data_IF_924280483246
#
_entry.id   IF_924280483246
#
_cell.length_a   1.000
_cell.length_b   1.000
_cell.length_c   1.000
_cell.angle_alpha   90.00
_cell.angle_beta   90.00
_cell.angle_gamma   90.00
#
_symmetry.space_group_name_H-M   'P 1'
#
loop_
_entity.id
_entity.type
_entity.pdbx_description
1 polymer ?
#
# COMPACT_ATOMS: atom_id res chain seq x y z
N UNK A 1 27.21 8.20 -18.65
CA UNK A 1 27.03 8.51 -19.78
C UNK A 1 25.67 9.09 -20.59
N UNK A 2 24.56 8.54 -20.30
CA UNK A 2 23.55 9.24 -20.83
C UNK A 2 22.67 10.01 -19.95
N UNK A 3 23.29 10.83 -18.39
CA UNK A 3 22.84 11.68 -17.88
C UNK A 3 23.39 13.08 -18.35
N UNK A 4 24.95 12.73 -18.98
CA UNK A 4 25.73 13.60 -19.68
C UNK A 4 25.05 14.23 -21.21
N UNK A 5 23.97 13.17 -21.60
CA UNK A 5 23.62 13.64 -22.95
C UNK A 5 21.98 14.49 -22.33
N UNK A 6 21.65 14.89 -21.24
CA UNK A 6 20.59 14.93 -20.82
C UNK A 6 19.25 14.29 -20.65
N UNK A 7 19.71 12.60 -20.88
CA UNK A 7 18.71 11.67 -20.82
C UNK A 7 17.82 11.15 -19.84
N UNK A 8 18.68 11.75 -18.26
CA UNK A 8 18.53 11.20 -17.47
C UNK A 8 19.29 11.90 -16.51
N UNK A 9 18.52 12.17 -15.10
CA UNK A 9 19.13 12.52 -13.97
C UNK A 9 20.49 11.64 -13.80
N UNK A 10 21.41 12.16 -13.00
CA UNK A 10 22.80 11.53 -12.65
C UNK A 10 22.31 10.50 -11.33
N UNK A 11 23.18 9.49 -10.95
CA UNK A 11 23.12 8.74 -10.02
C UNK A 11 23.09 9.94 -8.40
N UNK A 12 24.20 10.74 -8.82
CA UNK A 12 24.47 11.22 -7.41
C UNK A 12 23.11 12.37 -7.43
N UNK A 13 22.76 12.92 -8.18
CA UNK A 13 21.76 13.69 -8.70
C UNK A 13 20.39 13.35 -8.18
N UNK A 14 20.12 12.06 -8.46
CA UNK A 14 19.01 10.99 -7.24
C UNK A 14 19.39 10.53 -5.99
N UNK A 15 20.55 10.35 -5.50
CA UNK A 15 21.12 10.38 -4.36
C UNK A 15 20.79 11.19 -3.36
N UNK A 16 20.82 12.49 -3.97
CA UNK A 16 21.27 14.25 -3.22
C UNK A 16 19.98 14.41 -2.93
N UNK A 17 19.06 14.30 -4.31
CA UNK A 17 17.23 13.99 -4.02
C UNK A 17 16.58 13.34 -3.21
N UNK A 18 16.80 11.95 -3.34
CA UNK A 18 16.39 10.94 -2.46
C UNK A 18 16.76 11.74 -0.92
N UNK A 19 18.08 12.02 -0.24
CA UNK A 19 18.32 12.79 0.98
C UNK A 19 17.91 13.89 1.51
N UNK A 20 17.37 14.55 0.51
CA UNK A 20 17.06 16.20 0.52
C UNK A 20 15.60 15.82 0.64
N UNK A 21 14.70 14.88 0.48
CA UNK A 21 12.84 14.60 1.05
C UNK A 21 13.41 13.73 2.17
N UNK A 22 14.06 12.76 2.49
CA UNK A 22 14.64 12.05 3.76
C UNK A 22 14.21 13.54 4.81
N UNK A 23 15.01 14.38 4.76
CA UNK A 23 15.29 15.52 5.34
C UNK A 23 14.56 16.45 5.29
N UNK A 24 13.48 16.81 4.60
CA UNK A 24 12.23 17.86 4.39
C UNK A 24 11.14 16.93 5.49
N UNK A 25 11.04 15.63 5.61
CA UNK A 25 10.37 15.06 6.52
C UNK A 25 9.23 14.42 5.95
N UNK A 26 7.63 13.78 6.28
CA UNK A 26 6.91 13.53 6.03
C UNK A 26 5.72 14.49 5.63
N UNK A 27 4.75 14.58 4.63
CA UNK A 27 3.74 15.51 4.34
C UNK A 27 2.93 15.67 5.55
N UNK A 28 2.29 16.47 5.68
CA UNK A 28 1.62 16.99 7.19
C UNK A 28 -0.10 16.52 6.14
N UNK A 29 -0.42 15.22 7.25
CA UNK A 29 -1.86 14.83 6.84
C UNK A 29 -2.61 15.41 7.85
N UNK A 30 -4.07 15.80 7.85
CA UNK A 30 -4.98 16.11 8.05
C UNK A 30 -5.84 15.65 8.54
N UNK A 31 -6.57 15.67 10.34
CA UNK A 31 -7.20 14.66 10.95
C UNK A 31 -8.12 14.10 10.51
N UNK A 32 -9.06 14.86 9.23
CA UNK A 32 -9.99 14.41 8.60
C UNK A 32 -10.10 13.51 7.55
N UNK A 33 -8.74 13.25 6.82
CA UNK A 33 -8.28 11.99 5.84
C UNK A 33 -8.36 10.55 6.42
N UNK A 34 -9.22 9.65 5.61
CA UNK A 34 -8.64 8.33 5.98
C UNK A 34 -7.64 7.67 5.49
N UNK A 35 -6.59 6.99 6.22
CA UNK A 35 -5.73 6.51 5.66
C UNK A 35 -5.80 4.87 5.59
N UNK A 36 -5.23 4.85 4.45
CA UNK A 36 -4.84 2.98 4.27
C UNK A 36 -3.41 2.87 4.02
N UNK A 37 -2.64 1.93 4.35
CA UNK A 37 -1.58 1.46 4.02
C UNK A 37 -2.02 0.11 3.03
N UNK A 38 -1.27 0.30 2.33
CA UNK A 38 -0.84 -1.23 1.37
C UNK A 38 0.20 -1.95 1.13
N UNK A 39 0.60 -2.98 1.22
CA UNK A 39 1.98 -3.67 0.99
C UNK A 39 1.99 -4.76 0.23
N UNK A 40 2.59 -4.51 -0.65
CA UNK A 40 2.57 -6.18 -1.57
C UNK A 40 3.74 -6.20 -1.99
N UNK A 41 3.88 -7.55 -2.90
CA UNK A 41 5.35 -7.86 -3.46
C UNK A 41 5.92 -6.93 -4.72
N UNK A 42 7.33 -6.40 -4.33
CA UNK A 42 8.15 -5.59 -5.18
C UNK A 42 9.14 -6.20 -5.64
N UNK A 43 8.72 -6.88 -7.10
CA UNK A 43 10.08 -8.00 -7.53
C UNK A 43 10.82 -7.26 -8.81
N UNK A 44 12.18 -7.05 -8.19
CA UNK A 44 13.24 -6.19 -8.95
C UNK A 44 13.91 -7.26 -9.73
N UNK A 45 13.67 -7.41 -11.29
CA UNK A 45 14.56 -8.25 -12.05
C UNK A 45 15.98 -7.54 -12.27
N UNK A 46 17.00 -7.63 -11.22
CA UNK A 46 18.22 -7.06 -11.27
C UNK A 46 18.95 -7.65 -12.56
N UNK A 47 18.56 -8.71 -13.12
CA UNK A 47 18.98 -8.85 -14.69
C UNK A 47 18.16 -8.32 -15.80
N UNK A 48 18.20 -7.37 -16.02
CA UNK A 48 17.37 -6.43 -17.32
C UNK A 48 17.36 -7.95 -18.61
N UNK A 49 18.74 -8.85 -18.73
CA UNK A 49 18.53 -9.36 -19.71
C UNK A 49 17.47 -10.43 -20.52
N UNK A 50 17.83 -11.48 -18.94
CA UNK A 50 17.29 -12.85 -18.79
C UNK A 50 16.01 -12.80 -18.27
N UNK A 51 16.02 -11.67 -17.21
CA UNK A 51 14.57 -11.91 -16.15
C UNK A 51 15.13 -12.66 -14.70
N UNK A 52 16.38 -13.20 -15.10
CA UNK A 52 16.79 -14.18 -13.77
C UNK A 52 17.39 -13.43 -12.34
N UNK A 53 17.25 -14.13 -11.40
CA UNK A 53 17.35 -14.35 -10.25
C UNK A 53 16.56 -12.87 -9.37
N UNK A 54 15.86 -12.79 -9.86
CA UNK A 54 14.65 -11.25 -9.12
C UNK A 54 14.75 -11.10 -7.63
N UNK A 55 15.11 -9.74 -7.39
CA UNK A 55 14.93 -9.57 -6.05
C UNK A 55 13.58 -9.28 -5.52
N UNK A 56 13.53 -9.71 -4.54
CA UNK A 56 11.71 -9.92 -3.68
C UNK A 56 11.82 -9.16 -2.88
N UNK A 57 11.19 -8.27 -2.83
CA UNK A 57 11.56 -7.47 -2.01
C UNK A 57 9.50 -6.70 -1.44
N UNK A 58 9.11 -6.24 -0.16
CA UNK A 58 7.80 -5.78 0.02
C UNK A 58 7.94 -4.52 -0.28
N UNK A 59 7.58 -3.57 -1.00
CA UNK A 59 7.07 -2.26 -1.32
C UNK A 59 5.44 -2.48 -0.40
N UNK A 60 5.31 -0.87 -0.52
CA UNK A 60 4.21 -0.57 0.23
C UNK A 60 4.06 1.00 -0.21
N UNK A 61 2.93 1.58 -0.13
CA UNK A 61 2.09 2.69 -0.70
C UNK A 61 1.23 2.95 1.09
N UNK A 62 0.91 4.52 0.87
CA UNK A 62 0.23 4.56 2.03
C UNK A 62 -1.15 5.96 1.48
N UNK A 63 -2.23 5.47 1.31
CA UNK A 63 -3.25 5.99 0.44
C UNK A 63 -4.03 6.63 1.39
N UNK A 64 -3.93 8.33 1.11
CA UNK A 64 -5.11 8.91 1.65
C UNK A 64 -5.86 10.01 0.84
N UNK A 65 -7.11 9.60 1.60
CA UNK A 65 -8.31 9.74 1.64
C UNK A 65 -8.94 11.13 2.40
N UNK A 66 -9.76 12.57 1.53
CA UNK A 66 -9.17 13.20 0.18
C UNK A 66 -7.76 13.09 0.21
N UNK A 67 -7.60 13.41 -1.03
CA UNK A 67 -5.82 13.77 -1.35
C UNK A 67 -5.62 15.18 -0.82
N UNK A 68 -7.20 16.00 -0.90
CA UNK A 68 -7.26 17.23 -0.35
C UNK A 68 -6.54 17.39 1.05
N UNK A 69 -6.08 16.77 1.98
CA UNK A 69 -6.15 16.20 3.52
C UNK A 69 -4.47 16.56 3.86
N UNK A 70 -3.79 16.31 2.48
CA UNK A 70 -2.16 16.37 2.45
C UNK A 70 -1.76 17.67 2.00
N UNK A 71 -1.08 17.94 3.07
CA UNK A 71 -0.20 19.57 2.67
C UNK A 71 1.07 18.87 1.19
N UNK A 72 1.14 19.23 0.34
CA UNK A 72 2.09 18.49 -0.67
C UNK A 72 3.28 19.66 -0.39
N UNK A 73 3.10 21.02 0.07
CA UNK A 73 3.87 21.64 -0.19
C UNK A 73 5.25 21.86 0.87
N UNK A 74 5.64 20.62 0.99
CA UNK A 74 7.13 20.60 1.37
C UNK A 74 8.09 21.04 0.59
N UNK A 75 8.45 22.32 0.94
CA UNK A 75 9.97 22.87 0.52
C UNK A 75 10.85 21.59 1.06
N UNK A 76 11.36 20.94 0.34
CA UNK A 76 12.41 20.16 -0.09
C UNK A 76 13.86 21.38 -0.16
N UNK A 77 14.60 21.59 0.61
CA UNK A 77 15.89 22.10 0.87
C UNK A 77 16.85 21.51 0.12
N UNK A 78 17.12 21.71 -0.86
CA UNK A 78 17.97 20.70 -1.48
C UNK A 78 19.71 20.35 -0.80
N UNK A 79 20.07 19.43 -0.19
CA UNK A 79 20.99 19.21 0.46
C UNK A 79 22.88 19.66 -0.43
N UNK A 80 23.52 20.54 0.11
CA UNK A 80 24.51 21.19 -0.87
C UNK A 80 26.00 20.46 -0.47
N UNK A 81 26.14 19.77 1.30
CA UNK A 81 27.46 19.58 1.29
C UNK A 81 26.68 18.40 2.55
N UNK A 82 27.47 17.15 1.64
CA UNK A 82 26.93 15.83 2.99
C UNK A 82 27.89 14.30 2.44
N UNK A 83 27.92 13.80 3.27
CA UNK A 83 28.59 12.73 2.85
C UNK A 83 27.60 11.62 2.85
N UNK A 84 26.99 10.91 1.84
CA UNK A 84 25.49 9.75 2.26
C UNK A 84 26.62 8.33 2.37
N UNK A 85 26.92 7.86 3.76
CA UNK A 85 26.97 6.84 3.18
C UNK A 85 25.58 6.15 3.59
N UNK A 86 25.55 5.23 2.92
CA UNK A 86 24.21 4.66 2.79
C UNK A 86 23.93 2.93 4.10
N UNK A 87 24.42 3.18 4.79
CA UNK A 87 24.86 2.60 6.09
C UNK A 87 23.83 3.13 7.28
N UNK A 88 23.81 4.96 6.99
CA UNK A 88 23.03 5.27 8.24
C UNK A 88 21.46 4.91 8.51
N UNK A 89 21.05 4.65 7.45
CA UNK A 89 19.15 4.42 7.15
C UNK A 89 19.04 3.14 7.40
N UNK A 90 19.93 2.06 7.69
CA UNK A 90 19.82 0.33 7.81
C UNK A 90 18.80 0.40 9.45
N UNK A 91 17.76 0.93 10.72
CA UNK A 91 17.57 0.37 11.85
C UNK A 91 17.21 -0.88 11.52
N UNK A 92 17.87 -2.02 11.55
CA UNK A 92 17.84 -3.32 11.65
C UNK A 92 17.38 -3.22 13.06
N UNK A 93 16.24 -3.91 13.21
CA UNK A 93 15.50 -4.49 14.41
C UNK A 93 15.12 -5.77 14.85
N UNK A 94 15.32 -6.44 15.48
CA UNK A 94 15.16 -7.76 15.72
C UNK A 94 13.71 -7.81 16.79
N UNK A 95 12.65 -8.20 16.31
CA UNK A 95 11.44 -8.69 17.40
C UNK A 95 11.40 -10.12 17.05
N UNK A 96 11.25 -10.68 18.20
CA UNK A 96 10.21 -12.21 18.04
C UNK A 96 9.06 -12.19 17.60
N UNK A 97 8.95 -12.99 16.23
CA UNK A 97 7.16 -13.00 15.41
C UNK A 97 6.49 -14.29 16.04
N UNK A 98 5.50 -13.96 16.82
CA UNK A 98 4.87 -15.28 17.58
C UNK A 98 3.73 -15.66 16.59
N UNK A 99 4.05 -16.36 15.79
CA UNK A 99 2.87 -17.36 15.34
C UNK A 99 2.06 -18.05 16.12
N UNK A 100 0.56 -17.70 16.23
CA UNK A 100 -0.66 -18.07 16.53
C UNK A 100 -1.22 -18.59 15.59
N UNK A 101 -1.22 -20.06 14.98
CA UNK A 101 -1.45 -20.51 13.83
C UNK A 101 -3.16 -20.54 14.06
N UNK A 102 -4.33 -19.35 14.43
CA UNK A 102 -5.12 -19.30 14.03
C UNK A 102 -6.10 -18.50 13.55
N UNK A 103 -5.39 -17.34 12.56
CA UNK A 103 -5.86 -16.66 11.70
C UNK A 103 -6.74 -17.92 10.82
N UNK A 104 -6.80 -18.40 10.19
CA UNK A 104 -7.45 -18.89 9.55
C UNK A 104 -8.75 -19.41 10.17
N UNK A 105 -8.94 -19.94 11.41
CA UNK A 105 -9.74 -20.30 12.10
C UNK A 105 -11.34 -19.16 12.61
N UNK A 106 -10.64 -17.99 12.55
CA UNK A 106 -11.51 -16.70 12.37
C UNK A 106 -12.04 -16.49 10.96
N UNK A 107 -11.54 -16.91 10.18
CA UNK A 107 -12.30 -17.21 8.85
C UNK A 107 -13.34 -17.38 8.39
N UNK A 108 -14.81 -16.60 8.45
CA UNK A 108 -16.05 -16.99 8.06
C UNK A 108 -16.09 -17.21 6.60
N UNK A 109 -15.88 -18.15 6.02
CA UNK A 109 -16.24 -18.39 4.47
C UNK A 109 -17.50 -18.48 4.10
N UNK A 110 -18.68 -17.36 3.95
CA UNK A 110 -19.77 -17.37 3.51
C UNK A 110 -20.07 -17.93 2.09
N UNK A 111 -21.28 -18.42 2.10
CA UNK A 111 -21.67 -19.45 0.57
C UNK A 111 -22.69 -18.30 -0.15
N UNK A 112 -21.57 -18.11 -1.05
CA UNK A 112 -21.97 -17.29 -2.10
C UNK A 112 -23.27 -17.49 -2.69
N UNK A 113 -24.05 -18.79 -2.95
CA UNK A 113 -24.82 -19.02 -3.11
C UNK A 113 -26.44 -18.58 -2.46
N UNK A 114 -26.31 -18.11 -1.22
CA UNK A 114 -27.11 -17.86 -0.11
C UNK A 114 -27.42 -16.21 -0.40
N UNK A 115 -26.36 -15.50 -1.01
CA UNK A 115 -26.42 -14.01 -1.31
C UNK A 115 -27.93 -14.27 -1.94
N UNK A 116 -29.06 -14.43 -1.40
CA UNK A 116 -30.07 -13.49 -2.25
C UNK A 116 -30.15 -12.32 -3.01
N UNK A 117 -30.30 -11.99 -4.01
CA UNK A 117 -30.58 -10.80 -4.74
C UNK A 117 -31.02 -9.79 -4.05
N UNK A 118 -31.50 -9.72 -2.82
CA UNK A 118 -32.43 -8.77 -2.50
C UNK A 118 -31.82 -8.32 -0.69
N UNK A 119 -31.41 -8.64 0.28
CA UNK A 119 -31.17 -8.56 1.60
C UNK A 119 -29.12 -8.84 1.71
N UNK A 120 -28.89 -7.27 1.18
CA UNK A 120 -27.95 -6.42 2.35
C UNK A 120 -28.12 -4.67 2.03
N UNK A 121 -28.11 -4.60 3.31
CA UNK A 121 -27.97 -3.22 3.54
C UNK A 121 -28.95 -2.17 4.02
N UNK A 122 -29.14 -1.40 4.91
CA UNK A 122 -30.18 -0.46 4.92
C UNK A 122 -29.99 0.59 3.82
N UNK A 123 -31.57 1.29 3.60
CA UNK A 123 -31.77 2.36 2.61
C UNK A 123 -30.73 3.54 2.34
N UNK A 124 -29.95 3.28 2.74
CA UNK A 124 -29.01 4.93 3.21
C UNK A 124 -27.44 4.66 2.84
N UNK A 125 -26.95 3.57 2.43
CA UNK A 125 -25.64 3.08 2.25
C UNK A 125 -26.03 2.35 0.61
N UNK A 126 -27.01 2.24 0.40
CA UNK A 126 -27.81 1.15 -0.87
C UNK A 126 -26.63 2.17 -2.17
N UNK A 127 -26.31 2.68 -2.94
CA UNK A 127 -25.82 2.64 -3.90
C UNK A 127 -24.11 2.10 -4.00
N UNK A 128 -23.53 1.98 -3.25
CA UNK A 128 -22.07 1.56 -3.42
C UNK A 128 -21.66 0.17 -3.09
N UNK A 129 -22.26 -0.65 -2.19
CA UNK A 129 -22.39 -1.77 -2.58
C UNK A 129 -23.72 -3.08 -3.09
N UNK A 130 -24.31 -2.45 -3.96
CA UNK A 130 -25.33 -3.73 -4.75
C UNK A 130 -24.71 -4.78 -5.16
N UNK A 131 -25.56 -5.70 -4.85
CA UNK A 131 -25.07 -7.37 -5.46
C UNK A 131 -24.17 -7.35 -6.87
N UNK A 132 -24.43 -6.27 -7.65
CA UNK A 132 -23.59 -6.10 -9.01
C UNK A 132 -21.90 -5.77 -8.77
N UNK A 133 -21.67 -5.06 -7.68
CA UNK A 133 -20.47 -4.97 -7.69
C UNK A 133 -19.25 -6.26 -6.57
N UNK A 134 -20.08 -7.73 -6.80
CA UNK A 134 -19.28 -8.62 -6.57
C UNK A 134 -19.91 -9.94 -7.78
N UNK A 135 -20.54 -9.65 -8.25
CA UNK A 135 -21.36 -10.48 -9.49
C UNK A 135 -20.74 -10.69 -10.29
N UNK A 136 -19.37 -9.34 -11.10
CA UNK A 136 -18.18 -9.80 -12.00
C UNK A 136 -17.23 -10.97 -11.06
N UNK A 137 -17.11 -10.83 -9.60
CA UNK A 137 -16.09 -12.03 -9.21
C UNK A 137 -17.15 -13.58 -9.44
N UNK A 138 -18.46 -13.50 -9.57
CA UNK A 138 -18.89 -14.70 -9.53
C UNK A 138 -19.17 -14.94 -10.68
N UNK A 139 -18.58 -14.32 -11.95
CA UNK A 139 -18.77 -14.82 -13.19
C UNK A 139 -20.56 -14.82 -13.84
N UNK A 140 -21.01 -13.46 -13.35
CA UNK A 140 -22.59 -13.77 -14.10
C UNK A 140 -22.23 -13.20 -15.33
N UNK A 141 -23.17 -14.07 -16.33
CA UNK A 141 -22.68 -13.22 -17.63
C UNK A 141 -23.00 -12.16 -18.20
N UNK A 142 -23.50 -11.55 -17.78
CA UNK A 142 -24.20 -10.31 -18.15
C UNK A 142 -23.43 -9.30 -17.60
N UNK A 143 -22.14 -9.20 -16.54
CA UNK A 143 -21.63 -7.70 -16.13
C UNK A 143 -20.29 -7.23 -17.21
N UNK A 144 -20.50 -5.98 -16.70
CA UNK A 144 -19.41 -5.83 -17.18
C UNK A 144 -18.01 -5.98 -16.46
N UNK A 145 -17.12 -6.86 -17.18
CA UNK A 145 -15.84 -6.71 -15.96
C UNK A 145 -15.32 -6.09 -15.30
N UNK A 146 -14.46 -5.88 -14.85
CA UNK A 146 -13.55 -4.86 -13.35
C UNK A 146 -13.53 -3.86 -14.06
N UNK A 147 -12.88 -3.93 -15.80
CA UNK A 147 -12.45 -2.38 -15.84
C UNK A 147 -14.09 -1.64 -16.11
N UNK A 148 -14.88 -2.14 -16.54
CA UNK A 148 -16.44 -2.01 -16.90
C UNK A 148 -17.44 -1.21 -15.69
N UNK A 149 -16.87 -1.87 -14.76
CA UNK A 149 -17.15 -1.90 -13.43
C UNK A 149 -16.80 -0.64 -12.79
N UNK A 150 -15.25 -0.37 -12.56
CA UNK A 150 -15.12 0.64 -12.35
C UNK A 150 -14.66 2.00 -13.34
N UNK A 151 -15.09 1.82 -14.35
CA UNK A 151 -15.77 2.92 -15.27
C UNK A 151 -17.06 3.62 -14.66
N UNK A 152 -17.73 2.55 -14.75
CA UNK A 152 -19.11 2.96 -14.17
C UNK A 152 -19.18 3.74 -12.51
N UNK A 153 -18.13 3.03 -11.73
CA UNK A 153 -18.31 3.93 -10.24
C UNK A 153 -18.07 5.34 -10.64
N UNK A 154 -16.45 5.30 -11.42
CA UNK A 154 -16.09 6.80 -11.71
C UNK A 154 -16.56 7.40 -12.34
N UNK A 155 -18.14 7.28 -12.93
CA UNK A 155 -18.46 7.94 -13.30
C UNK A 155 -20.14 9.12 -12.56
N UNK A 156 -19.93 8.70 -11.24
CA UNK A 156 -20.66 9.27 -9.98
C UNK A 156 -19.55 10.07 -9.33
N UNK A 157 -18.97 11.01 -9.35
CA UNK A 157 -18.20 12.02 -8.92
C UNK A 157 -18.86 12.41 -7.54
N UNK A 158 -19.91 12.05 -7.13
CA UNK A 158 -20.25 12.44 -5.49
C UNK A 158 -20.22 11.15 -4.63
N UNK A 159 -19.82 10.08 -5.20
CA UNK A 159 -19.21 9.02 -4.62
C UNK A 159 -18.42 8.20 -3.80
N UNK A 160 -17.05 9.03 -4.58
CA UNK A 160 -15.88 8.45 -4.37
C UNK A 160 -14.64 10.09 -4.70
N UNK A 161 -13.97 10.36 -3.52
CA UNK A 161 -12.92 10.87 -3.82
C UNK A 161 -11.20 10.70 -4.04
N UNK A 162 -10.73 11.30 -4.90
CA UNK A 162 -9.34 10.74 -4.99
C UNK A 162 -8.48 10.89 -4.42
N UNK A 163 -7.43 10.08 -3.89
CA UNK A 163 -6.73 9.43 -2.95
C UNK A 163 -4.94 10.76 -3.57
N UNK A 164 -4.01 10.57 -2.23
CA UNK A 164 -3.16 10.87 -2.50
C UNK A 164 -2.40 9.65 -1.90
N UNK A 165 -1.20 9.88 -3.02
CA UNK A 165 -0.40 7.98 -2.92
C UNK A 165 1.12 8.53 -2.38
N UNK A 166 1.17 8.07 -1.26
CA UNK A 166 2.51 8.43 -1.20
C UNK A 166 3.68 6.66 -1.18
N UNK A 167 4.86 6.28 -1.38
CA UNK A 167 5.05 5.35 -1.52
C UNK A 167 6.17 5.74 0.07
N UNK A 168 6.03 4.17 0.59
CA UNK A 168 6.89 3.94 1.79
C UNK A 168 7.90 3.33 1.76
N UNK A 169 9.16 3.24 2.60
CA UNK A 169 10.21 2.87 2.25
C UNK A 169 10.10 1.06 1.84
N UNK A 170 10.96 0.63 1.28
CA UNK A 170 10.54 -0.96 0.62
C UNK A 170 11.66 -1.56 2.21
N UNK A 171 10.81 -3.01 2.04
CA UNK A 171 11.74 -3.81 3.20
C UNK A 171 12.38 -4.84 2.07
N UNK A 172 13.30 -4.83 2.23
CA UNK A 172 14.57 -5.60 1.58
C UNK A 172 13.98 -6.77 1.87
N UNK A 173 13.67 -7.79 2.59
CA UNK A 173 13.28 -9.36 2.88
C UNK A 173 12.35 -9.60 1.83
N UNK A 174 11.99 -10.86 1.90
CA UNK A 174 11.33 -11.41 1.03
C UNK A 174 9.99 -11.67 1.51
N UNK A 175 8.84 -11.21 0.56
CA UNK A 175 7.22 -11.26 1.06
C UNK A 175 6.60 -12.05 1.86
N UNK A 176 7.04 -13.23 1.54
CA UNK A 176 6.66 -14.35 2.17
C UNK A 176 6.85 -14.82 3.75
N UNK A 177 8.36 -13.99 4.00
CA UNK A 177 8.60 -14.33 5.25
C UNK A 177 8.01 -13.33 6.16
N UNK A 178 7.39 -14.15 7.20
CA UNK A 178 6.61 -13.24 8.66
C UNK A 178 7.34 -12.46 9.28
N UNK A 179 8.65 -12.57 9.52
CA UNK A 179 9.00 -10.86 9.77
C UNK A 179 9.12 -9.63 9.01
N UNK A 180 9.20 -9.52 7.18
CA UNK A 180 9.08 -8.96 6.27
C UNK A 180 7.54 -8.58 6.69
N UNK A 181 6.19 -9.24 6.58
CA UNK A 181 5.06 -8.95 6.86
C UNK A 181 4.73 -8.08 8.46
N UNK A 182 5.51 -8.72 9.28
CA UNK A 182 5.42 -8.25 10.50
C UNK A 182 6.05 -6.91 10.88
N UNK A 183 7.10 -6.88 9.55
CA UNK A 183 7.81 -5.24 9.70
C UNK A 183 6.82 -4.35 9.10
N UNK A 184 5.90 -4.65 8.25
CA UNK A 184 4.82 -3.83 7.20
C UNK A 184 4.02 -3.30 8.73
N UNK A 185 3.48 -4.42 8.94
CA UNK A 185 2.16 -4.64 10.09
C UNK A 185 2.66 -3.57 10.95
N UNK A 186 4.00 -3.70 12.04
CA UNK A 186 4.78 -2.79 13.04
C UNK A 186 4.80 -1.22 12.50
N UNK A 187 5.42 -1.16 10.90
CA UNK A 187 5.45 0.36 10.51
C UNK A 187 4.16 1.26 10.23
N UNK A 188 3.20 0.26 9.75
CA UNK A 188 2.10 0.87 9.64
C UNK A 188 0.95 1.24 10.96
N UNK A 189 1.55 0.52 11.53
CA UNK A 189 1.00 0.95 13.28
C UNK A 189 1.77 1.62 13.81
N UNK A 190 3.12 1.99 13.64
CA UNK A 190 3.68 3.07 14.45
C UNK A 190 3.14 4.62 13.55
N UNK A 191 3.35 4.63 12.33
CA UNK A 191 3.07 5.35 11.11
C UNK A 191 1.43 6.26 11.71
N UNK A 192 0.56 5.38 11.66
CA UNK A 192 -1.13 5.37 12.27
C UNK A 192 -1.07 6.34 13.83
N UNK A 193 -0.01 5.57 14.81
CA UNK A 193 0.20 6.23 15.83
C UNK A 193 0.28 7.40 15.94
N UNK A 194 1.79 7.75 15.14
CA UNK A 194 1.87 9.38 14.91
C UNK A 194 1.32 10.32 14.28
N UNK A 195 -0.03 9.72 12.89
CA UNK A 195 -1.04 10.62 12.59
C UNK A 195 -2.23 10.62 13.49
N UNK A 196 -2.51 9.96 14.61
CA UNK A 196 -3.51 9.74 15.22
C UNK A 196 -4.72 9.19 14.58
N UNK A 197 -4.50 8.06 13.59
CA UNK A 197 -5.54 7.43 13.14
C UNK A 197 -5.73 6.18 13.37
N UNK A 198 -6.46 5.54 12.57
CA UNK A 198 -6.66 4.00 12.74
C UNK A 198 -6.36 3.52 11.77
N UNK A 199 -5.38 2.31 12.00
CA UNK A 199 -4.26 1.38 11.42
C UNK A 199 -5.05 0.64 10.46
N UNK A 200 -4.97 1.00 9.31
CA UNK A 200 -5.74 -0.07 8.41
C UNK A 200 -4.74 -0.62 7.28
N UNK A 201 -4.38 -1.64 6.94
CA UNK A 201 -3.67 -2.35 6.45
C UNK A 201 -4.15 -3.02 5.38
N UNK A 202 -3.53 -3.25 4.13
CA UNK A 202 -4.34 -4.44 3.32
C UNK A 202 -3.22 -4.55 2.42
N UNK A 203 -3.55 -6.02 2.31
CA UNK A 203 -2.53 -6.95 0.95
C UNK A 203 -3.45 -8.19 0.52
N UNK A 204 -2.72 -8.63 -0.35
CA UNK A 204 -3.17 -9.70 -1.37
C UNK A 204 -3.85 -10.78 -0.31
N UNK A 205 -4.39 -11.34 -0.86
CA UNK A 205 -4.67 -12.84 -0.42
C UNK A 205 -3.79 -13.57 1.09
N UNK A 206 -2.90 -14.35 -0.06
CA UNK A 206 -1.88 -14.98 0.75
C UNK A 206 -1.15 -14.25 1.94
N UNK A 207 -1.16 -13.02 1.54
CA UNK A 207 -0.06 -11.91 2.64
C UNK A 207 -1.16 -11.66 3.86
N UNK A 208 -2.27 -11.37 3.57
CA UNK A 208 -3.21 -11.28 4.34
C UNK A 208 -3.69 -12.55 5.37
N UNK A 209 -3.75 -13.71 4.89
CA UNK A 209 -3.93 -14.67 5.79
C UNK A 209 -2.74 -15.27 6.99
N UNK A 210 -1.56 -14.58 6.37
CA UNK A 210 -0.26 -14.53 7.31
C UNK A 210 -0.29 -13.42 7.75
N UNK A 211 -1.00 -12.15 7.73
CA UNK A 211 -1.04 -11.11 8.56
C UNK A 211 -2.00 -11.34 9.54
N UNK A 212 -2.90 -11.82 9.34
CA UNK A 212 -3.73 -12.30 10.17
C UNK A 212 -3.37 -13.33 11.48
N UNK A 213 -2.53 -14.31 11.18
CA UNK A 213 -1.90 -15.13 12.01
C UNK A 213 -0.79 -14.42 12.98
N UNK A 214 -0.49 -13.04 12.36
CA UNK A 214 0.17 -12.23 13.50
C UNK A 214 -0.14 -11.99 14.15
N UNK A 215 -1.32 -11.20 14.09
CA UNK A 215 -2.24 -10.54 14.61
C UNK A 215 -3.13 -10.69 15.55
N UNK A 216 -3.51 -12.36 15.48
CA UNK A 216 -4.08 -12.89 16.39
C UNK A 216 -3.50 -13.63 17.98
#
# INVERSE_FOLDING_TARGET
MLSLMGVCSSYHEAAVYQASLINAGTPIIHSNGFIQHVFDNADVNVRTIDGHGTFHAMGGIQCVTPGSCVDTQIKVKRILNGSFSGAETIRECSFPVRKKNMGLSLLKIEDLSKLEQGTCLNKGYAHSLFPLNVAWIVGVKSQPGWGGFMTSVMKNPGEHETSYIMATPFINLDPSNMSTIFTALHFAAEQSRKQKQTCIVTFDQPLFLKASDIVS
#
